data_IF_561080711994
#
_entry.id   IF_561080711994
#
_cell.length_a   1.000
_cell.length_b   1.000
_cell.length_c   1.000
_cell.angle_alpha   90.00
_cell.angle_beta   90.00
_cell.angle_gamma   90.00
#
_symmetry.space_group_name_H-M   'P 1'
#
loop_
_entity.id
_entity.type
_entity.pdbx_description
1 polymer ?
#
# COMPACT_ATOMS: atom_id res chain seq x y z
N UNK A 1 42.84 -24.90 -12.95
CA UNK A 1 41.58 -26.10 -12.40
C UNK A 1 41.64 -25.45 -10.78
N UNK A 2 40.35 -24.83 -10.23
CA UNK A 2 40.04 -24.00 -9.47
C UNK A 2 39.15 -25.03 -7.78
N UNK A 3 40.23 -25.01 -7.58
CA UNK A 3 39.79 -25.79 -6.04
C UNK A 3 38.23 -25.14 -5.40
N UNK A 4 37.32 -26.06 -5.62
CA UNK A 4 35.95 -25.69 -5.00
C UNK A 4 36.54 -25.88 -3.33
N UNK A 5 36.36 -25.33 -2.63
CA UNK A 5 35.76 -25.08 -1.22
C UNK A 5 34.54 -25.64 -0.68
N UNK A 6 34.77 -26.50 -0.16
CA UNK A 6 32.95 -27.36 0.27
C UNK A 6 32.63 -26.53 1.22
N UNK A 7 31.15 -26.32 1.07
CA UNK A 7 29.99 -26.16 2.19
C UNK A 7 30.21 -26.54 3.55
N UNK A 8 30.62 -25.86 4.33
CA UNK A 8 30.94 -27.06 5.82
C UNK A 8 29.40 -26.85 6.06
N UNK A 9 28.17 -27.78 6.11
CA UNK A 9 26.93 -27.35 6.44
C UNK A 9 27.07 -26.87 7.84
N UNK A 10 25.88 -25.74 9.15
CA UNK A 10 26.39 -25.61 10.25
C UNK A 10 26.67 -26.66 11.59
N UNK A 11 26.66 -28.06 11.29
CA UNK A 11 26.78 -28.70 11.91
C UNK A 11 28.13 -29.10 11.65
N UNK A 12 29.04 -29.28 11.05
CA UNK A 12 30.15 -29.52 10.48
C UNK A 12 30.75 -28.24 11.21
N UNK A 13 30.63 -26.65 10.79
CA UNK A 13 31.46 -25.70 11.45
C UNK A 13 31.04 -25.46 12.93
N UNK A 14 30.24 -25.91 13.53
CA UNK A 14 29.81 -26.31 15.29
C UNK A 14 30.46 -27.19 15.68
N UNK A 15 30.84 -28.54 15.54
CA UNK A 15 31.15 -29.54 15.68
C UNK A 15 32.79 -29.36 15.38
N UNK A 16 33.69 -28.48 14.70
CA UNK A 16 34.95 -27.93 14.85
C UNK A 16 34.79 -27.01 15.60
N UNK A 17 34.17 -26.04 16.01
CA UNK A 17 34.36 -25.29 17.11
C UNK A 17 34.26 -25.63 17.72
N UNK A 18 33.39 -26.49 18.44
CA UNK A 18 33.00 -27.05 19.85
C UNK A 18 34.57 -28.00 20.11
N UNK A 19 35.11 -28.60 19.15
CA UNK A 19 36.39 -29.07 19.45
C UNK A 19 37.70 -28.24 19.81
N UNK A 20 37.85 -27.29 19.67
CA UNK A 20 38.45 -26.27 20.10
C UNK A 20 38.79 -25.21 21.31
N UNK A 21 37.99 -26.13 22.07
CA UNK A 21 37.68 -25.42 23.42
C UNK A 21 37.53 -24.34 24.15
N UNK A 22 35.85 -24.90 24.38
CA UNK A 22 35.18 -24.09 25.66
C UNK A 22 33.77 -24.02 24.89
N UNK A 23 32.62 -24.67 25.28
CA UNK A 23 31.30 -24.84 25.04
C UNK A 23 30.60 -23.19 24.79
N UNK A 24 30.57 -23.05 23.78
CA UNK A 24 29.81 -21.35 23.56
C UNK A 24 28.35 -21.20 24.62
N UNK A 25 28.31 -19.73 25.28
CA UNK A 25 27.06 -20.34 25.70
C UNK A 25 26.07 -20.65 24.75
N UNK A 26 24.90 -21.71 24.74
CA UNK A 26 23.62 -21.77 24.83
C UNK A 26 22.63 -20.85 23.74
N UNK A 27 23.13 -19.59 24.96
CA UNK A 27 22.30 -18.70 24.19
C UNK A 27 22.86 -18.20 22.28
N UNK A 28 24.36 -18.50 22.75
CA UNK A 28 24.93 -17.78 21.38
C UNK A 28 25.06 -18.91 20.17
N UNK A 29 25.19 -20.41 20.65
CA UNK A 29 24.33 -21.32 20.12
C UNK A 29 22.86 -21.25 19.39
N UNK A 30 22.15 -20.51 20.02
CA UNK A 30 20.83 -20.76 19.58
C UNK A 30 20.59 -19.56 18.50
N UNK A 31 21.20 -18.75 18.50
CA UNK A 31 21.53 -17.63 17.62
C UNK A 31 21.58 -17.68 16.56
N UNK A 32 23.12 -18.40 16.38
CA UNK A 32 23.36 -18.80 15.17
C UNK A 32 22.67 -20.03 14.47
N UNK A 33 21.89 -20.89 15.16
CA UNK A 33 20.95 -22.36 14.52
C UNK A 33 20.19 -21.29 14.07
N UNK A 34 19.58 -20.03 14.69
CA UNK A 34 18.20 -19.59 14.37
C UNK A 34 18.42 -18.57 12.98
N UNK A 35 19.52 -18.02 12.95
CA UNK A 35 19.77 -17.51 11.79
C UNK A 35 20.13 -17.99 10.04
N UNK A 36 20.60 -19.26 10.92
CA UNK A 36 21.11 -20.48 9.35
C UNK A 36 19.53 -21.02 9.30
N UNK A 37 18.74 -21.28 10.24
CA UNK A 37 17.08 -21.57 10.07
C UNK A 37 16.44 -20.62 9.11
N UNK A 38 16.79 -19.43 9.70
CA UNK A 38 16.31 -18.30 8.98
C UNK A 38 16.30 -17.88 7.34
N UNK A 39 17.95 -18.19 7.39
CA UNK A 39 18.83 -17.89 5.50
C UNK A 39 18.09 -19.50 4.97
N UNK A 40 17.44 -20.53 5.72
CA UNK A 40 17.74 -21.59 5.14
C UNK A 40 16.15 -21.82 4.26
N UNK A 41 14.90 -21.01 5.22
CA UNK A 41 13.83 -20.77 4.67
C UNK A 41 13.42 -19.14 3.71
N UNK A 42 14.61 -18.63 4.06
CA UNK A 42 14.50 -17.38 2.66
C UNK A 42 15.31 -18.19 1.51
N UNK A 43 16.45 -18.99 1.61
CA UNK A 43 16.64 -19.82 0.40
C UNK A 43 15.37 -20.49 -0.35
N UNK A 44 14.65 -21.00 0.30
CA UNK A 44 13.22 -21.83 0.40
C UNK A 44 12.45 -20.87 -0.60
N UNK A 45 12.37 -19.73 0.05
CA UNK A 45 11.22 -18.34 -0.90
C UNK A 45 11.66 -17.93 -1.89
N UNK A 46 13.21 -17.47 -1.93
CA UNK A 46 13.76 -17.94 -3.38
C UNK A 46 13.77 -18.51 -3.97
N UNK A 47 13.72 -19.93 -4.20
CA UNK A 47 13.57 -20.93 -4.86
C UNK A 47 12.12 -21.52 -5.42
N UNK A 48 10.83 -20.73 -4.51
CA UNK A 48 10.03 -21.09 -4.72
C UNK A 48 9.18 -19.98 -5.34
N UNK A 49 9.40 -19.07 -5.59
CA UNK A 49 8.72 -17.79 -5.97
C UNK A 49 9.62 -17.04 -7.01
N UNK A 50 10.63 -16.83 -7.30
CA UNK A 50 11.78 -16.54 -7.85
C UNK A 50 13.36 -17.72 -8.55
N UNK A 51 12.86 -18.33 -9.02
CA UNK A 51 14.36 -19.58 -9.51
C UNK A 51 14.98 -18.64 -10.11
N UNK A 52 14.53 -18.10 -11.23
CA UNK A 52 15.42 -17.56 -12.54
C UNK A 52 16.56 -16.80 -12.24
N UNK A 53 16.24 -15.94 -11.21
CA UNK A 53 17.47 -14.96 -9.96
C UNK A 53 17.89 -15.45 -8.86
N UNK A 54 17.63 -16.82 -8.65
CA UNK A 54 18.73 -17.21 -7.53
C UNK A 54 20.32 -16.77 -6.83
N UNK A 55 20.62 -16.82 -7.89
CA UNK A 55 22.58 -16.31 -8.17
C UNK A 55 22.55 -14.67 -7.71
N UNK A 56 21.23 -13.97 -8.40
CA UNK A 56 21.57 -12.89 -8.33
C UNK A 56 21.17 -12.54 -6.89
N UNK A 57 19.80 -12.90 -6.40
CA UNK A 57 19.63 -12.74 -4.93
C UNK A 57 20.85 -12.90 -3.80
N UNK A 58 21.18 -13.92 -3.88
CA UNK A 58 22.04 -14.96 -2.95
C UNK A 58 23.37 -13.75 -3.43
N UNK A 59 23.76 -13.76 -4.49
CA UNK A 59 24.84 -13.05 -4.98
C UNK A 59 25.06 -11.42 -4.37
N UNK A 60 24.02 -11.05 -4.07
CA UNK A 60 23.90 -9.41 -3.70
C UNK A 60 24.64 -8.76 -2.90
N UNK A 61 24.87 -9.48 -1.88
CA UNK A 61 25.80 -9.07 -0.64
C UNK A 61 25.51 -9.63 0.59
N UNK A 62 25.38 -9.05 1.52
CA UNK A 62 24.77 -9.02 3.14
C UNK A 62 23.38 -9.48 2.86
N UNK A 63 23.15 -9.75 4.50
CA UNK A 63 21.86 -10.24 4.58
C UNK A 63 20.99 -8.93 4.04
N UNK A 64 20.97 -8.12 4.22
CA UNK A 64 20.01 -6.46 3.87
C UNK A 64 19.49 -6.45 2.15
N UNK A 65 21.30 -6.81 1.86
CA UNK A 65 20.96 -6.65 -0.12
C UNK A 65 20.18 -7.69 -0.10
N UNK A 66 20.57 -9.04 0.20
CA UNK A 66 19.87 -10.10 -0.31
C UNK A 66 18.10 -9.96 -0.21
N UNK A 67 18.03 -9.55 1.14
CA UNK A 67 16.50 -9.43 1.24
C UNK A 67 16.08 -8.30 0.35
N UNK A 68 16.49 -7.40 0.16
CA UNK A 68 16.22 -6.07 -0.69
C UNK A 68 15.83 -6.42 -2.16
N UNK A 69 16.93 -7.19 -2.63
CA UNK A 69 17.08 -7.73 -4.01
C UNK A 69 15.60 -8.59 -4.04
N UNK A 70 15.62 -9.66 -3.51
CA UNK A 70 14.08 -10.80 -3.26
C UNK A 70 13.04 -9.70 -3.17
N UNK A 71 12.79 -8.74 -2.35
CA UNK A 71 11.77 -7.81 -2.23
C UNK A 71 11.59 -7.39 -3.48
N UNK A 72 12.32 -6.33 -4.51
CA UNK A 72 12.54 -5.81 -5.31
C UNK A 72 12.15 -6.67 -6.78
N UNK A 73 12.40 -8.15 -6.63
CA UNK A 73 12.00 -8.53 -8.01
C UNK A 73 10.60 -9.50 -7.85
N UNK A 74 10.67 -9.63 -6.32
CA UNK A 74 9.43 -9.76 -5.93
C UNK A 74 7.95 -9.51 -6.10
N UNK A 75 8.17 -7.70 -6.22
CA UNK A 75 7.45 -7.08 -6.54
C UNK A 75 6.99 -6.40 -7.64
N UNK A 76 8.01 -6.90 -8.19
CA UNK A 76 8.05 -6.72 -10.30
C UNK A 76 6.69 -8.09 -10.77
N UNK A 77 7.01 -8.92 -9.76
CA UNK A 77 6.50 -10.17 -10.25
C UNK A 77 4.95 -10.40 -9.65
N UNK A 78 4.81 -10.19 -8.48
CA UNK A 78 3.51 -10.71 -7.68
C UNK A 78 2.93 -9.13 -7.30
N UNK A 79 3.49 -8.87 -5.69
CA UNK A 79 3.07 -7.33 -5.01
C UNK A 79 4.45 -6.89 -4.19
N UNK A 80 3.95 -5.88 -3.74
CA UNK A 80 5.14 -4.71 -2.87
C UNK A 80 5.06 -5.74 -1.72
N UNK A 81 6.22 -5.48 -1.26
CA UNK A 81 6.81 -5.93 0.21
C UNK A 81 6.84 -5.06 0.89
N UNK A 82 6.87 -4.47 1.92
CA UNK A 82 7.45 -3.69 3.03
C UNK A 82 8.77 -2.55 2.49
N UNK A 83 9.23 -1.67 2.79
CA UNK A 83 9.57 -0.75 2.20
C UNK A 83 11.13 -0.76 2.85
N UNK A 84 10.76 -1.28 4.05
CA UNK A 84 11.81 -1.49 5.01
C UNK A 84 12.69 -2.15 4.19
N UNK A 85 12.19 -3.39 4.24
CA UNK A 85 13.18 -4.46 3.38
C UNK A 85 13.80 -3.74 2.03
N UNK A 86 13.48 -3.22 1.25
CA UNK A 86 13.67 -2.43 0.19
C UNK A 86 14.94 -1.91 0.50
N UNK A 87 14.95 -0.60 1.15
CA UNK A 87 16.05 0.12 1.87
C UNK A 87 17.01 -0.62 2.88
N UNK A 88 16.99 -1.82 3.11
CA UNK A 88 17.71 -2.14 3.60
C UNK A 88 18.36 -2.05 5.46
N UNK A 89 17.08 -1.52 5.81
CA UNK A 89 17.02 -0.89 7.39
C UNK A 89 16.63 -2.08 8.11
N UNK A 90 16.39 -3.37 7.21
CA UNK A 90 15.97 -4.71 7.99
C UNK A 90 17.00 -5.61 7.42
N UNK A 91 17.81 -5.70 8.77
CA UNK A 91 18.93 -6.83 8.21
C UNK A 91 18.58 -8.51 8.75
N UNK A 92 17.49 -9.12 9.46
CA UNK A 92 17.41 -10.23 9.53
C UNK A 92 16.57 -10.84 8.88
N UNK A 93 16.93 -12.07 8.76
CA UNK A 93 16.01 -12.81 7.76
C UNK A 93 15.18 -13.15 8.31
N UNK A 94 14.76 -13.49 9.68
CA UNK A 94 13.64 -13.94 10.51
C UNK A 94 12.56 -12.76 10.43
N UNK A 95 12.57 -11.76 10.25
CA UNK A 95 11.64 -10.50 10.30
C UNK A 95 10.90 -11.06 8.65
N UNK A 96 11.53 -11.46 7.59
CA UNK A 96 11.09 -11.43 6.26
C UNK A 96 9.97 -13.22 6.18
N UNK A 97 10.62 -14.23 6.95
CA UNK A 97 10.64 -15.37 6.55
C UNK A 97 8.92 -16.21 8.11
N UNK A 98 8.93 -14.83 8.76
CA UNK A 98 8.18 -15.00 9.56
C UNK A 98 6.49 -14.94 9.25
N UNK A 99 6.85 -13.88 8.19
CA UNK A 99 5.19 -14.23 7.62
C UNK A 99 5.49 -12.72 6.48
N UNK A 100 4.61 -12.55 5.54
CA UNK A 100 4.27 -12.13 4.05
C UNK A 100 4.56 -10.41 5.01
N UNK A 101 5.41 -9.56 4.71
CA UNK A 101 5.57 -8.46 5.01
C UNK A 101 5.26 -7.57 3.77
N UNK A 102 4.21 -7.37 3.77
CA UNK A 102 3.07 -6.75 2.68
C UNK A 102 2.95 -5.22 2.94
N UNK A 103 2.86 -4.65 2.25
CA UNK A 103 3.39 -3.21 2.56
C UNK A 103 1.53 -2.55 2.14
N UNK A 104 1.39 -2.39 3.33
CA UNK A 104 -0.28 -1.85 3.51
C UNK A 104 0.10 -0.20 4.07
N UNK A 105 -0.74 0.25 3.41
CA UNK A 105 -0.54 2.18 2.80
C UNK A 105 -2.13 2.13 3.89
N UNK A 106 -2.77 1.35 4.11
CA UNK A 106 -4.57 2.16 4.56
C UNK A 106 -3.93 3.37 5.99
N UNK A 107 -4.98 4.09 6.44
CA UNK A 107 -4.91 5.24 7.34
C UNK A 107 -5.09 4.91 8.54
N UNK A 108 -3.95 5.43 9.26
CA UNK A 108 -4.13 5.53 10.70
C UNK A 108 -4.62 6.79 11.31
N UNK A 109 -4.64 6.84 12.61
CA UNK A 109 -5.27 8.45 13.28
C UNK A 109 -4.54 9.14 12.81
N UNK A 110 -2.91 9.46 12.91
CA UNK A 110 -2.39 10.75 12.52
C UNK A 110 -2.72 11.57 11.07
N UNK A 111 -2.30 10.36 10.06
CA UNK A 111 -2.83 10.33 8.91
C UNK A 111 -4.04 11.93 9.00
N UNK A 112 -5.41 11.01 9.57
CA UNK A 112 -6.72 12.05 9.64
C UNK A 112 -6.17 13.17 10.18
N UNK A 113 -5.24 13.53 11.23
CA UNK A 113 -4.95 14.85 11.70
C UNK A 113 -4.40 15.87 10.76
N UNK A 114 -3.48 15.00 9.80
CA UNK A 114 -2.90 15.38 8.35
C UNK A 114 -3.77 15.85 7.52
N UNK A 115 -5.05 15.84 7.09
CA UNK A 115 -6.01 15.60 6.43
C UNK A 115 -6.04 17.26 5.85
N UNK A 116 -6.28 18.14 6.34
CA UNK A 116 -5.68 19.64 6.10
C UNK A 116 -4.45 20.06 5.10
N UNK A 117 -3.49 19.17 4.76
CA UNK A 117 -2.20 19.47 4.64
C UNK A 117 -2.09 18.44 3.40
N UNK A 118 -2.94 17.83 3.34
CA UNK A 118 -2.78 16.97 1.98
C UNK A 118 -3.37 18.18 1.04
N UNK A 119 -2.84 17.38 -0.26
CA UNK A 119 -3.44 17.53 -2.07
C UNK A 119 -4.81 18.27 -1.28
N UNK A 120 -4.91 19.57 -2.26
CA UNK A 120 -6.17 20.10 -2.42
C UNK A 120 -7.48 19.04 -2.79
N UNK A 121 -7.13 17.94 -3.71
CA UNK A 121 -8.03 17.01 -4.10
C UNK A 121 -8.46 16.48 -2.80
N UNK A 122 -7.40 16.14 -2.16
CA UNK A 122 -7.98 15.06 -0.82
C UNK A 122 -8.60 16.08 0.21
N UNK A 123 -8.50 17.19 0.33
CA UNK A 123 -9.27 18.05 1.45
C UNK A 123 -10.49 18.24 0.30
N UNK A 124 -10.94 18.62 -0.59
CA UNK A 124 -12.19 18.25 -0.96
C UNK A 124 -12.90 17.34 -0.95
N UNK A 125 -12.37 16.25 -1.39
CA UNK A 125 -13.24 14.66 -1.16
C UNK A 125 -13.77 14.48 0.16
N UNK A 126 -12.45 14.37 0.83
CA UNK A 126 -13.09 14.25 2.15
C UNK A 126 -13.48 14.56 2.91
N UNK A 127 -14.24 15.91 2.57
CA UNK A 127 -15.54 16.79 3.19
C UNK A 127 -16.91 15.86 2.28
N UNK A 128 -16.69 15.62 1.39
CA UNK A 128 -17.79 14.70 1.14
C UNK A 128 -18.55 13.55 1.63
N UNK A 129 -17.04 12.85 2.55
CA UNK A 129 -17.46 11.34 2.65
C UNK A 129 -18.06 11.69 4.50
N UNK A 130 -18.80 11.09 5.01
CA UNK A 130 -19.54 11.15 6.40
C UNK A 130 -18.30 10.39 7.05
N UNK A 131 -17.35 11.10 7.68
CA UNK A 131 -16.30 10.19 8.54
C UNK A 131 -16.83 9.84 9.59
N UNK A 132 -17.45 10.66 10.26
CA UNK A 132 -18.59 10.69 12.01
C UNK A 132 -19.22 9.29 11.79
N UNK A 133 -19.85 9.18 11.21
CA UNK A 133 -21.05 8.34 10.67
C UNK A 133 -19.86 6.72 10.59
N UNK A 134 -18.94 7.25 9.73
CA UNK A 134 -18.43 5.71 8.89
C UNK A 134 -17.00 5.60 10.01
N UNK A 135 -16.75 6.15 10.92
CA UNK A 135 -15.45 6.22 11.91
C UNK A 135 -16.11 5.62 13.28
N UNK A 136 -17.19 5.45 13.34
CA UNK A 136 -17.89 5.25 14.43
C UNK A 136 -16.38 4.50 16.17
N UNK A 137 -16.32 5.14 16.95
CA UNK A 137 -15.64 5.23 18.28
C UNK A 137 -14.64 5.84 18.32
N UNK A 138 -14.00 6.26 17.05
CA UNK A 138 -13.06 7.63 17.43
C UNK A 138 -13.50 9.17 17.97
N UNK A 139 -12.89 9.86 18.50
CA UNK A 139 -12.64 11.10 19.02
C UNK A 139 -12.49 12.21 18.40
N UNK A 140 -13.22 11.72 17.31
CA UNK A 140 -12.85 12.66 16.00
C UNK A 140 -13.71 14.24 16.23
N UNK A 141 -13.88 15.02 17.21
CA UNK A 141 -14.77 16.00 17.41
C UNK A 141 -13.35 17.39 16.99
N UNK A 142 -14.14 17.65 15.49
CA UNK A 142 -13.31 18.71 14.70
C UNK A 142 -12.17 18.68 13.62
N UNK A 143 -11.94 17.52 13.52
CA UNK A 143 -11.64 17.24 11.51
C UNK A 143 -11.84 17.73 10.62
N UNK A 144 -13.17 17.35 10.80
CA UNK A 144 -14.27 18.32 9.58
C UNK A 144 -14.36 19.93 9.39
N UNK A 145 -13.84 20.38 10.71
CA UNK A 145 -14.12 21.82 11.32
C UNK A 145 -12.22 22.18 10.61
N UNK A 146 -11.15 21.20 10.58
CA UNK A 146 -10.35 21.78 10.16
C UNK A 146 -10.09 21.62 8.51
N UNK A 147 -10.79 20.38 8.04
CA UNK A 147 -10.52 19.98 6.70
C UNK A 147 -11.41 21.52 6.13
N UNK A 148 -12.66 21.64 6.53
CA UNK A 148 -13.36 22.76 6.02
C UNK A 148 -12.49 24.13 6.13
N UNK A 149 -11.70 24.26 7.15
CA UNK A 149 -10.93 25.82 6.96
C UNK A 149 -9.63 25.50 6.17
N UNK A 150 -9.51 24.94 5.57
CA UNK A 150 -8.75 24.59 4.53
C UNK A 150 -9.07 24.54 3.07
N UNK A 151 -9.97 24.35 2.93
CA UNK A 151 -10.65 23.87 1.79
C UNK A 151 -11.82 25.04 1.46
N UNK A 152 -11.42 26.23 2.47
CA UNK A 152 -12.14 27.56 2.30
C UNK A 152 -10.85 28.95 1.74
N UNK A 153 -9.77 27.77 1.18
CA UNK A 153 -8.69 28.86 0.06
C UNK A 153 -9.24 28.36 -1.12
N UNK A 154 -9.73 27.41 -1.41
CA UNK A 154 -10.16 26.53 -2.69
C UNK A 154 -11.39 26.85 -3.51
N UNK A 155 -12.35 26.72 -2.24
CA UNK A 155 -13.97 26.81 -2.94
C UNK A 155 -14.60 28.08 -2.59
N UNK A 156 -15.51 28.34 -2.98
CA UNK A 156 -16.61 29.48 -2.48
C UNK A 156 -17.54 28.97 -1.22
N UNK A 157 -17.59 29.51 -0.65
CA UNK A 157 -17.85 29.46 1.08
C UNK A 157 -19.51 28.87 0.42
N UNK A 158 -20.13 29.81 -0.68
CA UNK A 158 -21.53 29.15 -0.63
C UNK A 158 -21.73 27.62 -1.08
N UNK A 159 -20.50 27.02 -1.80
CA UNK A 159 -20.69 25.84 -2.17
C UNK A 159 -20.34 24.43 -0.64
N UNK A 160 -19.24 25.40 0.39
CA UNK A 160 -19.25 24.69 1.52
C UNK A 160 -20.22 24.39 2.49
N UNK A 161 -20.83 25.54 2.28
CA UNK A 161 -22.09 25.40 3.03
C UNK A 161 -23.56 24.57 2.90
N UNK A 162 -22.99 23.79 1.85
CA UNK A 162 -23.55 22.86 1.41
C UNK A 162 -23.66 21.60 1.28
N UNK A 163 -22.19 21.16 2.11
CA UNK A 163 -21.04 19.99 2.02
C UNK A 163 -21.81 19.65 3.27
N UNK A 164 -22.53 18.33 3.43
CA UNK A 164 -23.02 17.81 4.46
C UNK A 164 -22.45 16.80 5.15
N UNK A 165 -21.35 16.15 4.02
CA UNK A 165 -20.92 14.25 4.30
C UNK A 165 -22.04 13.80 3.78
N UNK A 166 -21.40 12.42 2.93
CA UNK A 166 -22.18 11.54 2.47
C UNK A 166 -21.72 10.37 3.09
N UNK A 167 -22.70 9.27 4.00
CA UNK A 167 -21.80 8.08 3.67
C UNK A 167 -21.76 6.90 2.66
N UNK A 168 -21.18 6.15 2.53
CA UNK A 168 -20.76 5.23 1.81
C UNK A 168 -21.78 4.62 1.34
N UNK A 169 -22.87 3.81 1.56
CA UNK A 169 -23.86 3.45 0.70
C UNK A 169 -24.75 4.39 -0.11
N UNK A 170 -24.75 5.43 0.61
CA UNK A 170 -25.13 6.71 -0.61
C UNK A 170 -24.54 6.87 -1.42
N UNK A 171 -22.95 7.01 -1.86
CA UNK A 171 -21.86 6.88 -2.75
C UNK A 171 -22.01 5.98 -3.40
N UNK A 172 -22.03 5.25 -3.01
CA UNK A 172 -22.33 3.51 -4.07
C UNK A 172 -23.69 3.27 -4.67
N UNK A 173 -24.98 4.17 -4.17
CA UNK A 173 -26.00 4.05 -5.04
C UNK A 173 -25.46 5.95 -5.98
N UNK A 174 -25.07 7.09 -6.02
CA UNK A 174 -24.62 8.04 -6.71
C UNK A 174 -24.22 7.77 -7.54
N UNK A 175 -22.92 6.42 -7.42
CA UNK A 175 -22.63 6.36 -9.05
C UNK A 175 -20.99 6.87 -9.45
N UNK A 176 -20.43 7.75 -8.50
CA UNK A 176 -19.18 8.29 -8.74
C UNK A 176 -18.27 7.28 -8.22
N UNK A 177 -17.65 7.08 -9.52
CA UNK A 177 -16.36 5.56 -8.94
C UNK A 177 -15.28 6.45 -8.55
N UNK A 178 -14.50 7.19 -9.02
CA UNK A 178 -13.70 8.45 -8.38
C UNK A 178 -14.11 8.25 -7.23
N UNK A 179 -15.21 8.89 -6.56
CA UNK A 179 -15.24 9.34 -5.43
C UNK A 179 -15.27 8.21 -4.47
N UNK A 180 -16.15 6.94 -4.96
CA UNK A 180 -16.45 6.23 -4.29
C UNK A 180 -15.29 5.36 -3.56
N UNK A 181 -14.22 5.67 -4.36
CA UNK A 181 -13.04 4.50 -4.56
C UNK A 181 -12.34 5.21 -3.47
N UNK A 182 -12.23 6.76 -3.74
CA UNK A 182 -11.49 7.59 -2.50
C UNK A 182 -12.24 7.66 -1.12
N UNK A 183 -13.70 7.58 -1.41
CA UNK A 183 -14.33 7.31 0.44
C UNK A 183 -14.30 5.89 0.86
N UNK A 184 -14.06 5.03 0.44
CA UNK A 184 -13.32 3.36 0.36
C UNK A 184 -12.58 3.28 0.91
N UNK A 185 -11.19 4.12 0.90
CA UNK A 185 -10.08 3.89 0.99
C UNK A 185 -9.89 4.86 2.14
N UNK A 186 -10.22 5.82 2.31
CA UNK A 186 -10.22 7.03 3.53
C UNK A 186 -10.97 6.16 4.44
N UNK A 187 -12.11 4.85 4.55
CA UNK A 187 -12.74 4.52 5.48
C UNK A 187 -12.17 2.99 5.45
N UNK A 188 -11.08 2.82 5.15
CA UNK A 188 -10.46 1.40 5.03
C UNK A 188 -11.82 0.52 4.49
N UNK A 189 -12.19 0.62 3.47
CA UNK A 189 -13.44 -0.56 3.18
C UNK A 189 -13.16 -0.83 1.64
N UNK A 190 -12.20 -1.06 1.13
CA UNK A 190 -11.77 -1.15 -0.31
C UNK A 190 -11.98 -2.72 -0.21
N UNK A 191 -11.74 -3.54 0.31
CA UNK A 191 -11.62 -5.16 0.25
C UNK A 191 -10.42 -5.25 -0.22
N UNK A 192 -9.37 -4.56 0.03
CA UNK A 192 -7.89 -5.14 -0.26
C UNK A 192 -6.75 -4.41 0.61
N UNK A 193 -6.19 -5.54 1.09
CA UNK A 193 -5.53 -5.75 2.82
C UNK A 193 -4.36 -4.45 2.90
N UNK A 194 -3.96 -4.14 1.37
CA UNK A 194 -2.82 -2.92 1.23
C UNK A 194 -3.64 -1.53 1.62
N UNK A 195 -5.08 -1.40 1.69
CA UNK A 195 -5.92 0.02 1.73
C UNK A 195 -6.45 0.12 3.15
N UNK A 196 -6.80 -1.38 3.63
CA UNK A 196 -7.51 -1.57 4.60
C UNK A 196 -6.92 -1.83 6.08
N UNK A 197 -5.59 -1.90 5.92
CA UNK A 197 -5.44 -2.07 6.88
C UNK A 197 -3.96 -0.83 7.16
N UNK A 198 -3.78 -0.50 8.39
CA UNK A 198 -2.52 0.74 8.33
C UNK A 198 -1.30 -0.39 8.94
N UNK A 199 0.20 0.46 8.78
CA UNK A 199 1.30 -0.49 9.63
C UNK A 199 1.31 -0.83 11.04
N UNK A 200 0.03 0.13 11.73
CA UNK A 200 0.36 -0.18 13.23
C UNK A 200 -0.94 -1.28 13.60
N UNK A 201 -1.78 -1.49 13.11
CA UNK A 201 -2.93 -2.33 13.03
C UNK A 201 -1.62 -3.62 12.82
N UNK A 202 -0.78 -3.94 11.41
CA UNK A 202 -0.38 -4.92 10.52
C UNK A 202 0.64 -5.30 11.37
N UNK A 203 1.73 -4.44 11.84
CA UNK A 203 2.85 -5.26 12.95
C UNK A 203 2.75 -4.89 14.11
N UNK A 204 1.97 -3.89 14.65
CA UNK A 204 1.90 -3.83 16.27
C UNK A 204 0.31 -4.31 16.99
N UNK A 205 0.26 -5.72 16.62
CA UNK A 205 -1.07 -6.28 17.47
C UNK A 205 -1.37 -5.58 18.85
N UNK A 206 -2.20 -4.54 18.62
CA UNK A 206 -2.60 -4.14 20.15
C UNK A 206 -3.35 -5.28 21.39
N UNK A 207 -2.95 -5.12 22.59
CA UNK A 207 -3.56 -5.90 23.63
C UNK A 207 -5.03 -5.59 23.49
N UNK A 208 -5.65 -5.29 22.57
CA UNK A 208 -7.17 -5.61 22.68
C UNK A 208 -7.98 -6.32 21.44
N UNK A 209 -6.94 -7.28 21.41
CA UNK A 209 -7.21 -8.80 20.64
C UNK A 209 -7.67 -9.01 19.26
N UNK A 210 -7.23 -7.64 18.47
CA UNK A 210 -6.98 -7.39 17.16
C UNK A 210 -5.62 -8.67 16.75
N UNK A 211 -5.69 -9.86 16.57
CA UNK A 211 -4.82 -10.85 16.06
C UNK A 211 -4.45 -10.41 14.51
N UNK A 212 -3.54 -9.53 14.89
CA UNK A 212 -2.91 -9.19 13.38
C UNK A 212 -2.05 -10.34 12.56
N UNK A 213 -3.12 -11.44 11.79
CA UNK A 213 -2.69 -12.39 10.79
C UNK A 213 -1.51 -12.84 10.68
N UNK A 214 -0.76 -13.00 10.89
CA UNK A 214 0.41 -13.35 10.29
C UNK A 214 0.64 -14.24 9.22
N UNK A 215 0.21 -13.55 7.77
CA UNK A 215 -0.20 -14.26 6.61
C UNK A 215 0.97 -14.95 6.44
N UNK A 216 0.99 -16.29 6.30
CA UNK A 216 1.98 -17.20 5.57
C UNK A 216 2.32 -17.33 4.14
N UNK A 217 4.08 -17.92 3.92
CA UNK A 217 4.29 -17.66 2.51
C UNK A 217 4.00 -18.77 2.07
N UNK A 218 2.57 -18.96 2.08
CA UNK A 218 1.73 -20.15 1.06
C UNK A 218 1.45 -19.35 -0.28
N UNK A 219 1.59 -20.55 -1.26
CA UNK A 219 0.85 -19.98 -2.68
C UNK A 219 -0.37 -19.24 -3.06
N UNK A 220 -1.25 -19.98 -2.54
CA UNK A 220 -2.43 -19.60 -2.19
C UNK A 220 -2.42 -18.34 -1.31
N UNK A 221 -1.70 -17.78 -0.38
CA UNK A 221 -1.70 -16.57 0.26
C UNK A 221 -1.00 -15.56 -0.63
N UNK A 222 0.01 -16.31 -1.41
CA UNK A 222 1.01 -15.22 -2.32
C UNK A 222 -0.20 -14.92 -3.70
N UNK A 223 -1.05 -15.89 -4.39
CA UNK A 223 -1.92 -15.71 -5.26
C UNK A 223 -3.00 -14.55 -4.89
N UNK A 224 -3.70 -14.84 -4.07
CA UNK A 224 -4.44 -14.03 -3.15
C UNK A 224 -4.09 -12.85 -3.06
N UNK A 225 -3.35 -12.48 -2.20
CA UNK A 225 -2.10 -10.85 -1.99
C UNK A 225 -2.12 -10.28 -3.71
N UNK A 226 -1.50 -10.91 -4.94
CA UNK A 226 -1.25 -10.64 -6.31
C UNK A 226 -2.67 -10.12 -6.91
N UNK A 227 -3.73 -11.01 -6.75
CA UNK A 227 -5.26 -10.41 -7.11
C UNK A 227 -5.59 -9.01 -6.48
N UNK A 228 -5.54 -9.33 -5.01
CA UNK A 228 -5.77 -8.29 -4.14
C UNK A 228 -4.42 -6.90 -4.59
N UNK A 229 -3.38 -7.27 -4.94
CA UNK A 229 -2.41 -5.95 -5.25
C UNK A 229 -2.80 -5.31 -6.93
N UNK A 230 -3.47 -5.80 -7.74
CA UNK A 230 -3.92 -5.60 -8.85
C UNK A 230 -4.79 -4.84 -8.73
N UNK A 231 -6.26 -5.26 -7.73
CA UNK A 231 -7.55 -4.07 -7.29
C UNK A 231 -7.01 -2.85 -6.90
N UNK A 232 -5.83 -2.96 -5.85
CA UNK A 232 -5.23 -2.19 -5.16
C UNK A 232 -4.75 -1.01 -6.12
N UNK A 233 -3.57 -1.25 -7.11
CA UNK A 233 -3.84 -0.62 -7.50
C UNK A 233 -4.33 0.29 -8.90
N UNK A 234 -5.64 -0.80 -9.37
CA UNK A 234 -6.31 0.06 -10.25
C UNK A 234 -7.14 1.08 -9.03
N UNK A 235 -7.70 0.68 -7.91
CA UNK A 235 -8.21 2.17 -6.75
C UNK A 235 -7.49 2.86 -6.96
N UNK A 236 -6.05 2.55 -6.79
CA UNK A 236 -5.01 3.99 -6.58
C UNK A 236 -4.95 5.03 -8.00
N UNK A 237 -5.16 4.06 -9.11
CA UNK A 237 -5.05 5.07 -10.18
C UNK A 237 -6.46 5.93 -10.77
N UNK A 238 -8.18 5.06 -10.08
CA UNK A 238 -9.31 5.63 -10.15
C UNK A 238 -9.18 7.11 -8.85
N UNK A 239 -8.69 7.06 -7.95
CA UNK A 239 -8.48 7.64 -7.23
C UNK A 239 -7.61 9.17 -7.56
N UNK A 240 -6.34 8.80 -8.08
CA UNK A 240 -5.47 9.67 -8.36
C UNK A 240 -5.94 10.57 -9.89
N UNK A 241 -6.38 9.79 -10.64
CA UNK A 241 -7.04 10.24 -12.08
C UNK A 241 -8.21 11.29 -11.38
N UNK A 242 -9.05 11.00 -10.55
CA UNK A 242 -10.48 12.04 -9.44
C UNK A 242 -9.91 12.90 -8.85
N UNK A 243 -9.28 12.57 -8.02
CA UNK A 243 -8.03 13.89 -7.40
C UNK A 243 -7.53 14.90 -8.47
N UNK A 244 -6.63 14.39 -9.37
CA UNK A 244 -6.44 15.22 -10.25
C UNK A 244 -7.30 16.01 -11.07
N UNK A 245 -8.38 15.21 -11.32
CA UNK A 245 -9.52 16.14 -12.21
C UNK A 245 -10.00 17.10 -10.90
N UNK A 246 -10.33 16.98 -10.26
CA UNK A 246 -10.46 18.01 -8.61
C UNK A 246 -9.91 19.15 -8.90
N UNK A 247 -8.46 18.99 -8.44
CA UNK A 247 -7.61 19.86 -8.68
C UNK A 247 -7.07 20.81 -9.98
N UNK A 248 -7.43 20.23 -11.25
CA UNK A 248 -7.43 21.11 -12.22
C UNK A 248 -8.68 22.71 -12.59
N UNK A 249 -9.47 22.28 -11.53
CA UNK A 249 -10.39 23.45 -11.47
C UNK A 249 -11.39 23.33 -9.73
N UNK A 250 -10.67 23.31 -9.33
CA UNK A 250 -11.01 22.90 -7.73
C UNK A 250 -12.46 23.70 -7.81
N UNK A 251 -12.93 25.04 -8.00
CA UNK A 251 -13.98 26.10 -7.71
C UNK A 251 -15.05 25.05 -8.51
N UNK A 252 -14.28 24.87 -10.15
CA UNK A 252 -15.80 24.34 -10.78
C UNK A 252 -16.03 22.71 -10.71
N UNK A 253 -15.30 22.33 -10.68
CA UNK A 253 -15.40 20.57 -10.23
C UNK A 253 -15.53 20.20 -8.83
N UNK A 254 -15.51 20.89 -7.77
CA UNK A 254 -16.32 20.32 -6.62
C UNK A 254 -17.56 21.26 -6.11
N UNK A 255 -17.66 22.55 -6.93
CA UNK A 255 -19.26 22.74 -6.91
C UNK A 255 -20.35 21.97 -7.96
N UNK A 256 -19.74 21.50 -9.49
CA UNK A 256 -20.26 20.87 -9.79
C UNK A 256 -20.61 19.01 -9.27
N UNK A 257 -19.54 18.76 -8.48
CA UNK A 257 -19.83 17.49 -7.88
C UNK A 257 -20.39 17.61 -6.44
N UNK A 258 -20.64 18.79 -5.86
CA UNK A 258 -21.83 18.80 -4.74
C UNK A 258 -22.86 18.88 -5.64
N UNK A 259 -23.30 19.63 -6.37
CA UNK A 259 -24.64 19.49 -7.67
C UNK A 259 -25.17 18.58 -7.85
N UNK A 260 -24.16 17.30 -7.43
CA UNK A 260 -24.26 16.03 -8.76
C UNK A 260 -24.91 15.39 -7.43
N UNK A 261 -23.93 14.87 -6.55
CA UNK A 261 -24.48 14.32 -5.40
C UNK A 261 -26.06 14.72 -4.74
N UNK A 262 -26.57 16.35 -5.06
CA UNK A 262 -27.97 16.38 -4.52
C UNK A 262 -28.67 16.42 -5.53
N UNK A 263 -28.39 15.40 -6.69
CA UNK A 263 -29.37 14.87 -7.51
C UNK A 263 -29.78 16.33 -8.28
N UNK A 264 -29.12 17.15 -8.69
CA UNK A 264 -29.30 18.17 -9.61
C UNK A 264 -29.83 17.73 -11.46
N UNK A 265 -30.75 17.31 -12.10
CA UNK A 265 -30.24 17.31 -13.08
C UNK A 265 -30.15 17.71 -14.76
N UNK A 266 -29.66 19.18 -13.79
CA UNK A 266 -29.04 19.80 -14.84
C UNK A 266 -27.21 19.63 -14.82
N UNK A 267 -26.83 18.97 -13.90
CA UNK A 267 -25.69 18.63 -14.08
C UNK A 267 -25.55 16.75 -14.33
N UNK A 268 -24.97 16.87 -15.86
CA UNK A 268 -24.30 15.79 -16.49
C UNK A 268 -23.59 15.06 -15.68
N UNK A 269 -23.14 13.72 -16.11
CA UNK A 269 -22.38 12.64 -15.06
C UNK A 269 -21.09 13.53 -14.87
N UNK A 270 -20.20 13.92 -13.53
CA UNK A 270 -18.31 14.29 -13.88
C UNK A 270 -17.71 13.60 -14.47
N UNK A 271 -18.08 11.65 -14.52
CA UNK A 271 -17.23 10.68 -15.06
C UNK A 271 -16.94 10.71 -16.66
N UNK A 272 -18.12 11.20 -17.08
CA UNK A 272 -18.06 10.94 -18.76
C UNK A 272 -17.39 12.17 -18.81
N UNK A 273 -16.70 13.20 -18.38
CA UNK A 273 -16.03 14.19 -19.08
C UNK A 273 -13.86 13.86 -18.53
N UNK A 274 -14.16 13.08 -17.60
CA UNK A 274 -13.04 12.26 -17.07
C UNK A 274 -12.60 11.53 -18.57
N UNK A 275 -13.45 9.92 -18.67
CA UNK A 275 -13.37 9.17 -19.42
C UNK A 275 -13.06 9.65 -21.03
N UNK A 276 -14.10 10.88 -21.22
CA UNK A 276 -13.60 11.66 -22.74
C UNK A 276 -12.52 12.51 -22.94
N UNK A 277 -11.79 12.56 -21.54
CA UNK A 277 -10.60 13.31 -21.72
C UNK A 277 -8.91 12.35 -21.74
N UNK A 278 -9.66 11.19 -20.71
CA UNK A 278 -8.24 10.05 -20.89
C UNK A 278 -8.24 9.59 -22.26
N UNK A 279 -9.91 8.89 -22.80
CA UNK A 279 -9.59 8.72 -24.55
C UNK A 279 -8.83 9.41 -25.27
N UNK A 280 -9.26 10.92 -24.86
CA UNK A 280 -8.27 11.85 -25.90
C UNK A 280 -6.86 11.95 -25.60
N UNK A 281 -6.45 11.96 -24.31
CA UNK A 281 -5.17 11.91 -24.01
C UNK A 281 -4.55 10.39 -24.79
N UNK A 282 -5.38 9.56 -24.42
CA UNK A 282 -4.92 8.68 -24.84
C UNK A 282 -4.38 8.17 -26.65
N UNK A 283 -5.27 9.36 -27.13
CA UNK A 283 -5.13 9.21 -28.98
C UNK A 283 -4.33 10.00 -29.11
N UNK A 284 -3.72 10.98 -28.28
CA UNK A 284 -3.08 12.04 -28.90
C UNK A 284 -1.62 11.48 -28.49
N UNK A 285 -1.35 10.25 -27.32
CA UNK A 285 -0.29 9.68 -27.56
C UNK A 285 -0.26 8.54 -28.77
N UNK A 286 -1.35 8.02 -29.58
CA UNK A 286 -0.83 7.09 -30.36
C UNK A 286 -0.87 7.58 -31.46
N UNK A 287 -1.12 8.90 -31.87
CA UNK A 287 -1.34 9.61 -32.98
C UNK A 287 0.22 10.57 -32.71
N UNK A 288 0.76 10.69 -32.27
CA UNK A 288 2.23 11.06 -32.19
C UNK A 288 3.13 10.11 -32.17
N UNK A 289 2.73 8.54 -31.81
CA UNK A 289 3.86 7.74 -32.43
C UNK A 289 3.63 7.39 -33.61
N UNK A 290 3.12 7.35 -34.39
CA UNK A 290 2.95 7.42 -35.99
C UNK A 290 3.02 8.55 -36.46
N UNK A 291 3.07 9.64 -36.04
CA UNK A 291 3.48 11.10 -37.43
C UNK A 291 5.21 11.03 -37.19
N UNK A 292 5.62 10.20 -35.97
CA UNK A 292 7.43 10.01 -35.53
C UNK A 292 7.99 9.03 -36.66
N UNK A 293 7.50 8.61 -37.43
CA UNK A 293 7.87 7.37 -38.94
C UNK A 293 7.82 8.02 -39.81
N UNK A 294 7.83 8.91 -40.44
CA UNK A 294 7.75 9.79 -41.64
C UNK A 294 9.45 9.89 -41.93
#
# INVERSE_FOLDING_TARGET
>A
MGTAKPHQGPLAALSQFLRQGRPPLLSCLVSEFRDAEDYHEFLRLVREYLPDIEEEITGAGPPAEMMAAFCRAFGERYFILMQEFQDGEIEEFGSLVQGIPVAVEGWDYEDYDELPQCRTGMVLASLLVDLEEELVGLEWEGIRITVMGAAAEHVDQEVLERVKGYPLSFLEEAGHQGLLSFAKMLCCQTGTVFWDLNPQEFYYPTSSGSACQVIDWSREAVTELTEEWERAVQIREEVDGFLAWLEEDSRVHFARLVRFLEGDPSVGDPEQSIWEREMARGQLIFEGFLEGKG
#
